data_IF_361763814752
#
_entry.id   IF_361763814752
#
_cell.length_a   1.000
_cell.length_b   1.000
_cell.length_c   1.000
_cell.angle_alpha   90.00
_cell.angle_beta   90.00
_cell.angle_gamma   90.00
#
_symmetry.space_group_name_H-M   'P 1'
#
loop_
_entity.id
_entity.type
_entity.pdbx_description
1 polymer ?
#
# COMPACT_ATOMS: atom_id res chain seq x y z
N UNK A 1 29.28 -98.89 -23.68
CA UNK A 1 28.09 -99.14 -23.60
C UNK A 1 26.99 -98.63 -22.79
N UNK A 2 27.42 -96.80 -22.75
CA UNK A 2 26.19 -96.20 -22.75
C UNK A 2 24.99 -96.27 -21.79
N UNK A 3 24.49 -95.22 -21.00
CA UNK A 3 23.29 -94.71 -20.77
C UNK A 3 22.26 -95.30 -19.43
N UNK A 4 21.92 -94.55 -18.50
CA UNK A 4 21.29 -92.63 -18.73
C UNK A 4 20.81 -92.85 -17.25
N UNK A 5 20.58 -91.86 -16.50
CA UNK A 5 19.84 -90.85 -16.45
C UNK A 5 18.81 -91.23 -14.74
N UNK A 6 18.16 -90.77 -13.92
CA UNK A 6 17.40 -88.90 -13.84
C UNK A 6 16.85 -89.14 -12.24
N UNK A 7 17.47 -87.74 -11.28
CA UNK A 7 17.33 -87.10 -10.63
C UNK A 7 15.77 -87.32 -10.04
N UNK A 8 15.14 -86.94 -8.76
CA UNK A 8 14.88 -85.54 -8.52
C UNK A 8 15.46 -84.62 -7.38
N UNK A 9 15.63 -83.82 -6.47
CA UNK A 9 15.86 -82.58 -5.86
C UNK A 9 14.86 -82.13 -5.12
N UNK A 10 15.25 -80.63 -4.46
CA UNK A 10 14.59 -79.62 -3.32
C UNK A 10 15.73 -79.66 -2.30
N UNK A 11 16.11 -78.84 -2.34
CA UNK A 11 16.22 -77.44 -2.48
C UNK A 11 16.82 -76.31 -1.76
N UNK A 12 17.34 -75.48 -2.62
CA UNK A 12 17.38 -74.08 -2.02
C UNK A 12 16.92 -72.71 -1.86
N UNK A 13 16.50 -72.14 -1.27
CA UNK A 13 15.72 -71.31 -0.45
C UNK A 13 15.98 -70.09 -1.02
N UNK A 14 15.39 -69.54 -2.61
CA UNK A 14 16.03 -68.49 -2.82
C UNK A 14 15.14 -67.24 -2.28
N UNK A 15 15.86 -66.78 -1.46
CA UNK A 15 15.34 -65.19 -0.85
C UNK A 15 15.85 -64.01 -2.13
N UNK A 16 14.56 -63.44 -2.86
CA UNK A 16 14.81 -62.43 -3.22
C UNK A 16 16.05 -61.40 -2.61
N UNK A 17 17.16 -61.13 -3.26
CA UNK A 17 17.74 -60.16 -2.47
C UNK A 17 16.74 -58.47 -3.35
N UNK A 18 16.46 -57.50 -1.97
CA UNK A 18 15.65 -56.59 -2.55
C UNK A 18 16.62 -55.64 -3.13
N UNK A 19 15.81 -54.57 -4.12
CA UNK A 19 17.09 -54.05 -4.98
C UNK A 19 17.39 -52.84 -4.19
N UNK A 20 18.63 -52.22 -4.17
CA UNK A 20 19.06 -51.37 -3.51
C UNK A 20 18.10 -50.24 -3.59
N UNK A 21 17.81 -49.34 -2.28
CA UNK A 21 17.21 -48.34 -2.26
C UNK A 21 17.42 -46.83 -2.82
N UNK A 22 17.14 -46.33 -3.59
CA UNK A 22 17.69 -44.93 -4.06
C UNK A 22 18.00 -44.25 -3.09
N UNK A 23 18.24 -44.39 -1.63
CA UNK A 23 19.12 -43.47 -0.98
C UNK A 23 20.01 -42.32 -1.28
N UNK A 24 20.86 -42.81 -2.54
CA UNK A 24 22.02 -41.76 -2.72
C UNK A 24 21.21 -41.16 -3.28
N UNK A 25 20.57 -41.05 -4.80
CA UNK A 25 19.85 -39.86 -5.90
C UNK A 25 19.25 -38.68 -4.41
N UNK A 26 18.35 -39.22 -3.79
CA UNK A 26 17.54 -38.43 -2.87
C UNK A 26 18.69 -37.68 -1.77
N UNK A 27 19.57 -38.15 -1.08
CA UNK A 27 20.58 -37.75 -0.67
C UNK A 27 20.98 -36.53 -0.87
N UNK A 28 21.45 -36.75 -2.54
CA UNK A 28 22.07 -35.47 -3.41
C UNK A 28 21.37 -34.56 -4.26
N UNK A 29 19.90 -34.90 -4.03
CA UNK A 29 19.04 -33.88 -4.28
C UNK A 29 18.90 -32.99 -3.37
N UNK A 30 18.74 -33.28 -2.16
CA UNK A 30 18.89 -32.81 -0.86
C UNK A 30 19.89 -31.99 -0.23
N UNK A 31 21.09 -32.67 -0.54
CA UNK A 31 22.09 -31.75 -0.79
C UNK A 31 22.29 -30.47 -1.75
N UNK A 32 21.66 -30.76 -2.97
CA UNK A 32 21.55 -29.80 -3.64
C UNK A 32 20.20 -28.50 -3.69
N UNK A 33 19.62 -28.94 -3.07
CA UNK A 33 18.48 -27.82 -2.43
C UNK A 33 18.80 -27.04 -1.23
N UNK A 34 19.66 -27.70 -0.39
CA UNK A 34 19.91 -27.53 0.19
C UNK A 34 21.09 -26.16 0.26
N UNK A 35 21.83 -26.45 -0.41
CA UNK A 35 22.97 -25.16 -1.20
C UNK A 35 22.41 -24.33 -1.98
N UNK A 36 21.23 -24.36 -2.81
CA UNK A 36 20.24 -23.87 -3.92
C UNK A 36 19.54 -23.03 -2.51
N UNK A 37 19.18 -23.13 -1.51
CA UNK A 37 18.50 -22.66 -0.65
C UNK A 37 19.43 -21.26 0.42
N UNK A 38 20.45 -21.83 1.08
CA UNK A 38 21.77 -21.43 1.43
C UNK A 38 21.96 -20.43 0.72
N UNK A 39 22.15 -20.49 -0.33
CA UNK A 39 22.58 -19.50 -1.73
C UNK A 39 21.61 -18.43 -2.07
N UNK A 40 20.38 -18.60 -1.68
CA UNK A 40 19.16 -17.88 -2.27
C UNK A 40 19.56 -17.29 -0.68
N UNK A 41 19.20 -17.54 0.29
CA UNK A 41 19.74 -16.61 1.92
C UNK A 41 20.12 -16.05 1.80
N UNK A 42 21.66 -16.46 1.35
CA UNK A 42 23.07 -15.24 1.28
C UNK A 42 22.79 -14.27 0.43
N UNK A 43 22.21 -14.00 -0.70
CA UNK A 43 21.77 -13.77 -1.58
C UNK A 43 21.02 -12.57 -1.00
N UNK A 44 19.61 -12.75 -0.93
CA UNK A 44 18.57 -12.42 0.01
C UNK A 44 19.04 -11.32 1.29
N UNK A 45 20.30 -12.01 2.20
CA UNK A 45 20.65 -10.75 3.10
C UNK A 45 21.44 -9.90 3.00
N UNK A 46 22.28 -9.90 1.62
CA UNK A 46 23.27 -9.51 1.29
C UNK A 46 22.49 -8.09 0.21
N UNK A 47 21.06 -8.46 -0.41
CA UNK A 47 20.17 -7.42 -1.13
C UNK A 47 20.22 -6.46 0.50
N UNK A 48 19.65 -7.08 0.96
CA UNK A 48 19.18 -6.65 2.18
C UNK A 48 19.66 -5.61 3.43
N UNK A 49 20.92 -6.11 3.35
CA UNK A 49 22.08 -5.60 3.89
C UNK A 49 22.34 -4.38 2.93
N UNK A 50 22.35 -4.24 1.57
CA UNK A 50 22.71 -3.14 0.50
C UNK A 50 21.66 -2.11 0.85
N UNK A 51 20.48 -2.87 0.66
CA UNK A 51 19.36 -1.38 1.22
C UNK A 51 19.32 -1.16 2.06
N UNK A 52 20.10 -1.75 3.13
CA UNK A 52 20.00 -0.71 4.68
C UNK A 52 21.28 0.42 4.24
N UNK A 53 22.20 0.14 3.90
CA UNK A 53 22.96 0.71 3.57
C UNK A 53 22.86 2.05 2.83
N UNK A 54 21.76 1.83 1.72
CA UNK A 54 21.33 2.58 0.48
C UNK A 54 20.59 4.00 1.57
N UNK A 55 19.88 3.14 2.38
CA UNK A 55 18.83 4.02 3.50
C UNK A 55 19.67 4.44 4.27
N UNK A 56 21.04 4.65 4.74
CA UNK A 56 21.77 5.44 5.77
C UNK A 56 22.48 6.24 4.68
N UNK A 57 22.61 5.69 3.86
CA UNK A 57 23.80 7.01 2.77
C UNK A 57 22.79 7.89 2.05
N UNK A 58 21.18 7.31 1.63
CA UNK A 58 20.90 8.45 0.74
C UNK A 58 19.15 8.25 1.73
N UNK A 59 18.93 8.17 2.80
CA UNK A 59 18.33 8.22 3.46
C UNK A 59 17.26 10.01 3.97
N UNK A 60 18.43 10.66 3.56
CA UNK A 60 17.94 12.16 3.59
C UNK A 60 17.92 12.45 2.40
N UNK A 61 18.31 12.21 1.11
CA UNK A 61 17.62 12.47 -0.39
C UNK A 61 15.90 11.75 -0.98
N UNK A 62 15.99 10.28 -0.13
CA UNK A 62 15.06 9.53 -0.36
C UNK A 62 13.92 10.10 0.71
N UNK A 63 12.86 11.08 1.50
CA UNK A 63 12.00 11.56 2.04
C UNK A 63 10.72 11.09 1.15
N UNK A 64 10.02 10.00 1.51
CA UNK A 64 8.98 9.57 1.62
C UNK A 64 7.52 10.21 2.05
N UNK A 65 6.17 10.35 1.56
CA UNK A 65 5.35 10.85 2.01
C UNK A 65 5.32 9.90 3.09
N UNK A 66 5.21 8.57 3.52
CA UNK A 66 5.23 7.97 4.62
C UNK A 66 6.01 8.29 5.76
N UNK A 67 7.43 9.07 5.56
CA UNK A 67 8.39 9.86 6.17
C UNK A 67 7.90 10.99 6.71
N UNK A 68 7.54 11.93 5.97
CA UNK A 68 7.02 12.95 6.24
C UNK A 68 5.58 12.77 6.98
N UNK A 69 4.66 11.91 6.51
CA UNK A 69 3.23 11.48 7.87
C UNK A 69 4.02 11.30 9.06
N UNK A 70 4.97 10.57 9.36
CA UNK A 70 5.56 9.96 10.44
C UNK A 70 5.96 11.13 11.32
N UNK A 71 5.74 12.46 10.68
CA UNK A 71 6.20 13.57 11.35
C UNK A 71 8.11 13.47 11.52
N UNK A 72 8.64 12.80 10.26
CA UNK A 72 10.28 12.40 10.86
C UNK A 72 10.97 13.29 9.49
N UNK A 73 10.58 13.89 8.83
CA UNK A 73 10.68 15.31 7.61
C UNK A 73 10.06 16.64 8.03
N UNK A 74 10.09 17.22 9.56
CA UNK A 74 9.89 18.42 9.66
C UNK A 74 10.09 19.39 8.96
N UNK A 75 11.69 19.44 7.88
CA UNK A 75 11.95 20.73 7.32
C UNK A 75 11.28 20.51 6.12
N UNK A 76 10.02 19.65 5.58
CA UNK A 76 9.28 19.76 4.66
C UNK A 76 8.32 20.31 4.76
N UNK A 77 7.37 20.07 5.90
CA UNK A 77 6.53 20.79 6.61
C UNK A 77 6.37 21.94 6.97
N UNK A 78 7.62 22.58 7.26
CA UNK A 78 8.30 24.03 7.52
C UNK A 78 8.05 24.95 6.11
N UNK A 79 8.79 23.99 4.81
CA UNK A 79 9.00 24.21 3.45
C UNK A 79 7.50 25.01 3.34
N UNK A 80 6.39 23.86 3.14
CA UNK A 80 5.70 23.46 2.75
C UNK A 80 4.67 24.87 3.47
N UNK A 81 4.85 25.20 4.64
CA UNK A 81 4.02 26.31 5.36
C UNK A 81 4.79 27.61 5.09
N UNK A 82 5.87 27.81 4.66
CA UNK A 82 6.57 28.47 4.17
C UNK A 82 5.87 29.38 2.80
N UNK A 83 6.22 27.79 2.20
CA UNK A 83 5.56 28.25 0.29
C UNK A 83 4.15 28.48 0.49
N UNK A 84 3.07 27.89 1.05
CA UNK A 84 1.65 28.26 1.27
C UNK A 84 1.66 29.71 1.44
N UNK A 85 2.52 30.79 1.93
CA UNK A 85 2.22 32.19 1.75
C UNK A 85 3.07 32.66 1.21
N UNK A 86 3.71 32.39 0.24
CA UNK A 86 4.26 33.53 -1.08
C UNK A 86 3.63 32.58 -2.50
N UNK A 87 3.13 31.65 -2.52
CA UNK A 87 2.92 30.85 -3.98
C UNK A 87 1.02 30.81 -3.88
N UNK A 88 0.62 30.81 -5.42
CA UNK A 88 -0.63 30.29 -5.22
C UNK A 88 -0.70 29.74 -4.80
N UNK A 89 -2.67 29.51 -4.10
CA UNK A 89 -3.05 28.91 -3.82
C UNK A 89 -3.34 27.45 -4.68
N UNK A 90 -3.19 26.23 -4.37
CA UNK A 90 -2.80 24.74 -5.45
C UNK A 90 -3.53 24.18 -4.10
N UNK A 91 -4.69 23.31 -4.92
CA UNK A 91 -5.36 22.27 -3.70
C UNK A 91 -5.39 21.14 -4.61
N UNK A 92 -4.82 20.18 -4.22
CA UNK A 92 -4.31 18.44 -4.28
C UNK A 92 -5.83 18.00 -4.59
N UNK A 93 -6.29 17.66 -5.90
CA UNK A 93 -7.13 17.15 -6.30
C UNK A 93 -6.96 15.31 -6.20
N UNK A 94 -7.46 14.76 -5.70
CA UNK A 94 -6.81 13.14 -5.19
C UNK A 94 -8.08 11.92 -6.31
N UNK A 95 -8.35 11.88 -7.25
CA UNK A 95 -9.51 10.72 -7.17
C UNK A 95 -8.92 9.93 -6.60
N UNK A 96 -10.35 8.93 -6.12
CA UNK A 96 -9.79 7.19 -5.48
C UNK A 96 -10.60 6.56 -5.73
N UNK A 97 -10.48 5.44 -5.69
CA UNK A 97 -10.98 4.39 -5.95
C UNK A 97 -10.78 3.08 -5.04
N UNK A 98 -11.54 2.12 -4.68
CA UNK A 98 -11.35 0.61 -3.79
C UNK A 98 -11.62 0.01 -5.03
N UNK A 99 -10.80 -0.88 -5.13
CA UNK A 99 -10.26 -2.22 -5.87
C UNK A 99 -10.78 -3.22 -5.27
N UNK A 100 -12.43 -3.86 -5.30
CA UNK A 100 -12.83 -4.65 -4.47
C UNK A 100 -11.71 -6.37 -3.84
N UNK A 101 -11.58 -6.55 -5.29
CA UNK A 101 -11.05 -7.65 -5.04
C UNK A 101 -9.92 -7.88 -4.54
N UNK A 102 -8.78 -6.53 -4.54
CA UNK A 102 -7.36 -6.60 -3.63
C UNK A 102 -7.95 -6.39 -2.30
N UNK A 103 -8.67 -5.34 -2.16
CA UNK A 103 -9.07 -4.55 -0.96
C UNK A 103 -8.48 -3.49 -0.73
N UNK A 104 -7.78 -2.93 -2.05
CA UNK A 104 -6.97 -1.84 -2.18
C UNK A 104 -7.33 -0.56 -2.86
N UNK A 105 -6.96 0.31 -2.06
CA UNK A 105 -7.55 1.61 -1.92
C UNK A 105 -6.27 2.03 -3.65
N UNK A 106 -6.72 2.80 -4.54
CA UNK A 106 -5.95 3.40 -5.72
C UNK A 106 -6.59 4.82 -6.15
N UNK A 107 -5.88 5.46 -6.15
CA UNK A 107 -5.10 6.87 -6.87
C UNK A 107 -5.00 6.81 -8.18
N UNK A 108 -5.63 8.18 -8.74
CA UNK A 108 -5.24 8.44 -9.98
C UNK A 108 -4.16 9.74 -9.83
N UNK A 109 -3.62 9.20 -11.06
CA UNK A 109 -1.99 9.73 -11.20
C UNK A 109 -1.90 10.06 -12.67
N UNK A 110 -0.76 10.92 -12.84
CA UNK A 110 -0.12 10.80 -14.24
C UNK A 110 1.22 10.08 -14.17
N UNK A 111 1.08 9.36 -16.08
CA UNK A 111 2.39 8.99 -16.09
C UNK A 111 3.83 9.38 -15.30
N UNK A 112 3.74 10.53 -14.83
CA UNK A 112 4.84 11.48 -13.89
C UNK A 112 4.27 11.06 -12.16
N UNK A 113 3.53 10.53 -12.14
CA UNK A 113 2.86 10.23 -10.76
C UNK A 113 2.19 12.06 -10.20
N UNK A 114 2.56 12.96 -10.95
CA UNK A 114 1.53 14.22 -10.49
C UNK A 114 0.64 13.94 -10.18
N UNK A 115 0.21 14.22 -9.37
CA UNK A 115 -1.82 14.87 -8.68
C UNK A 115 -2.07 15.75 -9.37
N UNK A 116 -3.37 15.36 -10.04
CA UNK A 116 -4.21 16.92 -10.73
C UNK A 116 -4.31 18.25 -9.57
N UNK A 117 -4.63 18.99 -9.53
CA UNK A 117 -4.61 20.38 -9.19
C UNK A 117 -5.98 20.98 -9.26
N UNK A 118 -6.63 21.78 -8.70
CA UNK A 118 -7.53 22.55 -8.27
C UNK A 118 -7.08 23.95 -7.77
N UNK A 119 -7.62 24.78 -9.49
CA UNK A 119 -6.92 26.04 -9.28
C UNK A 119 -8.15 27.44 -9.31
N UNK A 120 -9.26 26.97 -8.57
CA UNK A 120 -10.29 27.75 -8.54
C UNK A 120 -11.67 26.42 -7.89
N UNK A 121 -11.85 26.79 -6.57
CA UNK A 121 -12.91 25.70 -5.94
C UNK A 121 -14.44 26.25 -6.31
N UNK A 122 -14.81 27.30 -6.85
CA UNK A 122 -15.93 27.74 -7.46
C UNK A 122 -16.09 26.70 -8.86
N UNK A 123 -15.12 26.35 -9.39
CA UNK A 123 -15.05 25.15 -11.01
C UNK A 123 -15.13 23.60 -10.44
N UNK A 124 -14.93 23.50 -9.33
CA UNK A 124 -14.62 21.71 -8.56
C UNK A 124 -15.34 20.83 -9.67
N UNK A 125 -16.42 20.61 -9.34
CA UNK A 125 -17.59 19.74 -10.38
C UNK A 125 -16.89 20.25 -11.90
N UNK A 126 -16.70 21.27 -12.36
CA UNK A 126 -15.80 21.03 -14.13
C UNK A 126 -14.75 20.68 -14.07
N UNK A 127 -13.68 21.13 -12.69
CA UNK A 127 -12.70 20.42 -13.07
C UNK A 127 -12.53 18.80 -12.84
N UNK A 128 -13.09 18.32 -12.10
CA UNK A 128 -13.17 16.67 -11.78
C UNK A 128 -13.93 16.39 -13.30
N UNK A 129 -14.82 17.18 -14.18
CA UNK A 129 -15.22 16.25 -15.13
C UNK A 129 -13.97 16.64 -16.67
N UNK A 130 -13.38 18.15 -16.69
CA UNK A 130 -12.30 17.94 -17.37
C UNK A 130 -10.81 17.15 -17.38
N UNK A 131 -10.83 16.98 -16.19
CA UNK A 131 -9.12 16.45 -15.88
C UNK A 131 -9.29 15.68 -14.62
N UNK A 132 -10.29 14.77 -14.71
CA UNK A 132 -10.57 13.51 -14.05
C UNK A 132 -11.07 12.63 -14.75
N UNK A 133 -12.85 12.74 -15.17
CA UNK A 133 -13.69 11.47 -15.23
C UNK A 133 -14.92 13.08 -15.81
N UNK A 134 -15.07 11.79 -16.43
CA UNK A 134 -16.54 12.74 -17.30
C UNK A 134 -17.59 12.27 -16.28
N UNK A 135 -17.42 10.83 -15.57
CA UNK A 135 -18.20 10.44 -14.54
C UNK A 135 -18.62 10.88 -13.18
N UNK A 136 -19.89 11.28 -12.65
CA UNK A 136 -20.33 11.98 -11.16
C UNK A 136 -19.60 11.09 -10.00
N UNK A 137 -18.96 11.32 -9.43
CA UNK A 137 -18.69 11.14 -8.69
C UNK A 137 -19.30 10.73 -7.29
N UNK A 138 -18.95 9.70 -6.60
CA UNK A 138 -19.63 9.03 -5.95
C UNK A 138 -19.48 9.62 -4.54
N UNK A 139 -18.68 10.22 -4.29
CA UNK A 139 -17.96 11.41 -3.46
C UNK A 139 -17.09 12.44 -3.21
N UNK A 140 -17.19 13.70 -2.57
CA UNK A 140 -15.94 14.37 -2.75
C UNK A 140 -16.19 15.03 -1.29
N UNK A 141 -14.53 14.90 -0.68
CA UNK A 141 -14.04 15.33 1.10
C UNK A 141 -13.36 16.05 0.78
N UNK A 142 -13.52 17.11 1.95
CA UNK A 142 -12.38 18.29 2.18
C UNK A 142 -11.40 17.13 3.13
N UNK A 143 -10.26 17.48 3.17
CA UNK A 143 -9.35 16.82 4.16
C UNK A 143 -8.62 17.86 4.61
N UNK A 144 -8.93 18.06 6.23
CA UNK A 144 -8.24 19.25 7.09
C UNK A 144 -6.71 19.26 7.39
N UNK A 145 -6.17 20.51 7.68
CA UNK A 145 -4.86 19.75 8.06
C UNK A 145 -4.86 19.49 9.07
N UNK A 146 -3.26 18.34 9.67
CA UNK A 146 -3.00 17.81 10.74
C UNK A 146 -2.90 18.88 12.22
N UNK A 147 -2.72 19.61 11.47
CA UNK A 147 -2.17 21.08 12.82
C UNK A 147 -3.83 21.05 13.83
N UNK A 148 -4.33 21.29 12.92
CA UNK A 148 -6.41 21.60 13.29
C UNK A 148 -6.78 20.30 13.95
N UNK A 149 -6.17 19.23 13.95
CA UNK A 149 -6.26 17.95 15.11
C UNK A 149 -6.02 17.51 16.36
N UNK A 150 -5.18 18.68 16.53
CA UNK A 150 -3.75 18.11 18.06
C UNK A 150 -5.03 19.03 19.55
N UNK A 151 -6.20 19.86 18.98
CA UNK A 151 -6.61 20.88 19.73
C UNK A 151 -7.80 20.28 20.67
N UNK A 152 -8.46 19.31 20.42
CA UNK A 152 -9.58 18.21 20.85
C UNK A 152 -11.07 19.07 20.85
N UNK A 153 -10.97 20.33 20.35
CA UNK A 153 -12.07 21.04 20.29
C UNK A 153 -12.00 21.00 18.70
N UNK A 154 -13.55 20.10 18.46
CA UNK A 154 -14.19 20.28 17.12
C UNK A 154 -14.75 21.67 16.68
N UNK A 155 -13.80 22.36 16.30
CA UNK A 155 -14.51 23.96 15.60
C UNK A 155 -15.44 23.21 14.78
N UNK A 156 -16.57 24.60 15.00
CA UNK A 156 -17.91 24.32 14.48
C UNK A 156 -18.19 24.87 13.23
N UNK A 157 -16.86 24.94 12.57
CA UNK A 157 -16.67 25.42 11.27
C UNK A 157 -14.82 24.54 10.82
N UNK A 158 -14.78 23.94 9.66
CA UNK A 158 -14.16 23.13 9.48
C UNK A 158 -13.58 24.27 8.66
N UNK A 159 -12.28 25.11 8.51
CA UNK A 159 -12.30 26.25 8.17
C UNK A 159 -10.68 25.27 6.58
N UNK A 160 -11.83 24.94 5.54
CA UNK A 160 -10.78 24.36 4.49
C UNK A 160 -10.16 25.65 4.01
N UNK A 161 -8.57 25.38 3.91
CA UNK A 161 -7.58 26.22 3.49
C UNK A 161 -7.23 26.09 1.82
N UNK A 162 -7.11 27.00 0.91
CA UNK A 162 -6.60 26.89 -0.17
C UNK A 162 -6.06 25.13 -0.80
N UNK A 163 -5.12 25.04 0.34
CA UNK A 163 -4.06 23.81 -0.30
C UNK A 163 -4.03 22.56 0.51
N UNK A 164 -5.58 22.30 1.08
CA UNK A 164 -6.19 21.70 1.67
C UNK A 164 -6.76 20.54 0.79
N UNK A 165 -5.98 19.18 0.70
CA UNK A 165 -6.35 18.69 -0.57
C UNK A 165 -7.45 17.28 -0.38
N UNK A 166 -8.72 17.57 -1.70
CA UNK A 166 -9.82 17.04 -1.97
C UNK A 166 -9.73 15.57 -2.47
N UNK A 167 -10.45 14.68 -1.76
CA UNK A 167 -11.09 13.31 -2.65
C UNK A 167 -11.98 13.40 -3.27
N UNK A 168 -11.83 13.11 -4.38
CA UNK A 168 -12.84 12.64 -4.76
C UNK A 168 -13.18 10.46 -5.01
N UNK A 169 -14.35 10.66 -4.27
CA UNK A 169 -14.37 9.19 -4.69
C UNK A 169 -15.44 8.66 -5.99
N UNK A 170 -14.47 7.76 -6.68
CA UNK A 170 -14.83 7.19 -7.91
C UNK A 170 -15.37 6.10 -7.83
N UNK A 171 -16.56 5.42 -8.90
CA UNK A 171 -16.75 3.87 -9.20
C UNK A 171 -15.27 3.12 -9.10
N UNK A 172 -15.54 1.85 -9.01
CA UNK A 172 -14.75 0.93 -9.52
C UNK A 172 -14.40 0.90 -10.99
N UNK A 173 -15.10 0.73 -11.83
CA UNK A 173 -14.91 0.64 -12.74
C UNK A 173 -14.95 2.51 -13.62
N UNK A 174 -14.54 3.52 -13.01
CA UNK A 174 -14.83 4.65 -13.47
C UNK A 174 -13.54 4.66 -14.74
N UNK A 175 -14.05 4.95 -15.61
CA UNK A 175 -13.29 5.60 -16.87
C UNK A 175 -12.17 7.41 -16.45
N UNK A 176 -10.93 6.89 -16.45
CA UNK A 176 -9.89 8.42 -16.41
C UNK A 176 -10.55 9.69 -17.45
N UNK A 177 -9.49 10.59 -17.26
CA UNK A 177 -9.50 11.59 -17.86
C UNK A 177 -7.77 10.79 -19.27
N UNK A 178 -7.66 11.17 -20.04
CA UNK A 178 -6.93 10.81 -20.73
C UNK A 178 -4.87 11.27 -20.12
N UNK A 179 -4.25 10.46 -20.31
CA UNK A 179 -2.68 10.43 -19.22
C UNK A 179 -2.88 10.02 -17.94
N UNK A 180 -4.41 10.08 -17.38
CA UNK A 180 -4.05 9.42 -16.11
C UNK A 180 -4.04 8.30 -15.82
N UNK A 181 -3.76 7.62 -14.95
CA UNK A 181 -3.24 5.94 -14.35
C UNK A 181 -3.88 5.45 -12.96
N UNK A 182 -4.55 4.95 -12.69
CA UNK A 182 -4.39 3.94 -11.42
C UNK A 182 -3.44 3.31 -11.02
N UNK A 183 -2.74 4.09 -9.95
CA UNK A 183 -2.01 3.48 -8.87
C UNK A 183 -2.31 3.21 -7.59
N UNK A 184 -1.57 1.84 -6.94
CA UNK A 184 -1.85 1.46 -5.39
C UNK A 184 -2.00 2.65 -4.81
N UNK A 185 -2.26 2.62 -3.66
CA UNK A 185 -1.99 4.20 -2.46
C UNK A 185 -1.11 3.59 -1.94
N UNK A 186 -0.65 2.75 -1.69
CA UNK A 186 0.84 2.06 -0.92
C UNK A 186 2.06 2.65 -1.54
N UNK A 187 1.64 2.05 -2.69
CA UNK A 187 3.35 2.72 -3.80
C UNK A 187 2.96 4.17 -3.51
N UNK A 188 1.90 5.40 -3.89
CA UNK A 188 1.57 6.87 -3.73
C UNK A 188 3.12 7.16 -2.44
N UNK A 189 2.56 6.64 -1.31
CA UNK A 189 2.98 6.61 -0.07
C UNK A 189 4.55 6.46 0.01
N UNK A 190 5.16 5.06 -0.76
CA UNK A 190 6.07 4.85 -0.51
C UNK A 190 7.44 5.69 -1.93
N UNK A 191 6.45 6.38 -2.69
CA UNK A 191 7.45 7.21 -3.87
C UNK A 191 8.24 8.68 -3.13
N UNK A 192 9.32 8.60 -3.30
CA UNK A 192 10.09 9.91 -3.10
C UNK A 192 9.61 11.32 -3.25
N UNK A 193 8.96 12.05 -2.44
CA UNK A 193 8.22 13.27 -2.65
C UNK A 193 8.61 14.36 -3.55
N UNK A 194 9.84 14.20 -3.87
CA UNK A 194 10.13 14.48 -5.21
C UNK A 194 9.50 14.25 -6.36
N UNK A 195 9.36 13.28 -6.67
CA UNK A 195 8.43 12.72 -7.89
C UNK A 195 7.50 13.25 -7.79
N UNK A 196 6.71 13.52 -6.96
CA UNK A 196 5.19 14.22 -7.08
C UNK A 196 5.42 15.39 -7.92
N UNK A 197 6.78 15.83 -8.21
CA UNK A 197 6.74 17.40 -8.96
C UNK A 197 5.70 17.31 -10.09
N UNK A 198 4.83 17.94 -10.52
CA UNK A 198 4.56 18.58 -11.78
C UNK A 198 5.08 19.80 -12.18
N UNK A 199 4.73 20.19 -13.29
CA UNK A 199 5.01 21.47 -13.89
C UNK A 199 5.68 22.66 -13.07
N UNK A 200 4.87 22.94 -11.65
CA UNK A 200 5.15 24.29 -10.53
C UNK A 200 6.21 23.54 -9.44
N UNK A 201 7.09 24.01 -8.81
CA UNK A 201 7.59 24.41 -7.00
C UNK A 201 6.72 23.35 -6.26
N UNK A 202 5.89 23.30 -6.29
CA UNK A 202 5.14 22.78 -5.33
C UNK A 202 4.87 21.83 -4.43
N UNK A 203 6.07 20.62 -4.74
CA UNK A 203 6.20 19.19 -4.40
C UNK A 203 6.36 19.32 -2.56
N UNK A 204 6.85 20.19 -1.89
CA UNK A 204 6.39 20.23 -0.64
C UNK A 204 4.66 20.17 -0.32
N UNK A 205 4.16 20.67 -0.18
CA UNK A 205 2.90 21.55 -0.64
C UNK A 205 2.10 20.46 -0.81
N UNK A 206 2.21 19.67 -2.06
CA UNK A 206 1.68 18.28 -2.42
C UNK A 206 1.80 16.94 -1.48
N UNK A 207 3.46 17.09 -1.07
CA UNK A 207 4.02 16.00 -0.08
C UNK A 207 3.01 15.95 1.53
N UNK A 208 2.92 17.50 2.00
CA UNK A 208 2.41 17.97 2.89
C UNK A 208 1.19 17.51 3.24
N UNK A 209 0.46 17.46 2.20
CA UNK A 209 -0.98 17.34 2.32
C UNK A 209 -1.28 15.82 1.89
N UNK A 210 -0.70 15.09 1.00
CA UNK A 210 -0.73 13.84 1.24
C UNK A 210 -0.12 13.40 2.83
N UNK A 211 0.75 13.38 3.35
CA UNK A 211 0.61 12.91 4.68
C UNK A 211 -0.58 13.75 5.85
N UNK A 212 -1.20 14.63 5.24
CA UNK A 212 -2.32 14.48 6.14
C UNK A 212 -3.14 14.06 5.63
N UNK A 213 -3.65 13.09 4.36
CA UNK A 213 -4.34 12.29 4.25
C UNK A 213 -4.27 11.02 4.53
N UNK A 214 -2.80 10.26 4.78
CA UNK A 214 -2.26 9.40 5.31
C UNK A 214 -2.51 9.06 7.13
N UNK A 215 -2.53 10.42 7.69
CA UNK A 215 -2.91 10.89 9.46
C UNK A 215 -4.03 10.89 9.35
N UNK A 216 -5.19 10.74 8.52
CA UNK A 216 -6.27 10.50 8.26
C UNK A 216 -6.73 9.20 8.66
N UNK A 217 -6.08 8.02 7.60
CA UNK A 217 -6.47 6.59 7.78
C UNK A 217 -7.92 6.43 7.19
N UNK A 218 -8.09 7.10 6.31
CA UNK A 218 -9.25 7.57 5.24
C UNK A 218 -9.19 6.92 3.86
N UNK A 219 -7.82 6.11 3.89
CA UNK A 219 -7.55 4.96 2.84
C UNK A 219 -7.01 4.24 3.12
N UNK A 220 -7.23 3.55 4.80
CA UNK A 220 -6.84 2.56 5.45
C UNK A 220 -7.67 1.05 4.94
N UNK A 221 -8.78 1.50 4.96
CA UNK A 221 -9.77 -0.09 5.08
C UNK A 221 -11.14 0.30 4.15
N UNK A 222 -12.19 -0.93 4.14
CA UNK A 222 -12.97 -0.08 2.78
C UNK A 222 -14.16 0.42 3.55
N UNK A 223 -14.11 0.65 4.13
CA UNK A 223 -15.14 1.44 5.23
C UNK A 223 -14.67 2.96 5.30
N UNK A 224 -13.80 3.07 5.57
CA UNK A 224 -13.11 4.46 6.21
C UNK A 224 -13.22 5.39 5.59
N UNK A 225 -13.86 5.33 4.56
CA UNK A 225 -13.78 7.03 4.05
C UNK A 225 -15.72 7.32 3.67
N UNK A 226 -16.24 5.78 4.32
CA UNK A 226 -17.50 6.54 4.67
C UNK A 226 -17.72 6.34 5.89
N UNK A 227 -17.36 5.97 7.07
CA UNK A 227 -16.98 5.74 7.95
C UNK A 227 -16.67 7.00 9.23
N UNK A 228 -15.41 8.10 8.34
CA UNK A 228 -14.67 8.69 8.90
C UNK A 228 -14.74 9.91 8.22
N UNK A 229 -14.76 10.26 7.17
CA UNK A 229 -14.66 11.58 6.38
C UNK A 229 -15.90 12.16 6.08
N UNK A 230 -15.47 13.50 6.37
CA UNK A 230 -16.90 14.74 6.67
C UNK A 230 -17.01 14.89 5.45
N UNK A 231 -18.35 14.92 4.49
CA UNK A 231 -18.37 14.84 3.08
C UNK A 231 -18.08 16.80 3.01
N UNK A 232 -17.95 17.16 1.71
CA UNK A 232 -17.67 18.34 1.62
C UNK A 232 -18.64 19.11 1.03
N UNK A 233 -19.55 19.62 2.21
CA UNK A 233 -21.10 19.86 1.98
C UNK A 233 -20.49 21.61 1.25
N UNK A 234 -21.32 21.57 0.00
CA UNK A 234 -21.54 23.47 0.21
C UNK A 234 -23.14 23.54 0.74
N UNK A 235 -22.96 25.20 1.27
CA UNK A 235 -24.09 25.45 2.02
C UNK A 235 -25.26 25.78 0.55
N UNK A 236 -26.03 24.47 0.79
CA UNK A 236 -27.74 24.71 0.50
C UNK A 236 -28.68 25.19 1.57
N UNK A 237 -29.10 25.72 0.96
CA UNK A 237 -29.81 27.23 2.38
C UNK A 237 -30.51 26.08 3.56
N UNK A 238 -30.84 26.64 4.29
CA UNK A 238 -31.58 26.45 5.72
C UNK A 238 -32.64 25.59 5.75
N UNK A 239 -32.36 24.81 6.93
CA UNK A 239 -33.81 23.83 7.51
C UNK A 239 -33.13 23.77 9.21
N UNK A 240 -34.07 24.66 10.09
CA UNK A 240 -33.86 24.21 11.17
C UNK A 240 -34.71 22.76 11.41
N UNK A 241 -34.30 21.65 11.83
CA UNK A 241 -35.00 20.68 13.11
C UNK A 241 -34.20 20.53 14.06
N UNK A 242 -34.54 20.38 15.50
CA UNK A 242 -34.01 20.68 16.67
C UNK A 242 -34.41 18.92 16.94
N UNK A 243 -33.48 17.93 17.35
CA UNK A 243 -33.72 17.10 18.29
C UNK A 243 -32.06 17.10 19.14
N UNK A 244 -31.66 16.67 19.98
CA UNK A 244 -32.45 15.86 21.01
C UNK A 244 -31.19 15.03 21.73
N UNK A 245 -30.68 15.63 22.24
CA UNK A 245 -29.35 15.00 23.02
C UNK A 245 -30.37 13.64 24.14
N UNK A 246 -29.10 12.58 23.95
CA UNK A 246 -29.54 11.33 24.50
C UNK A 246 -28.05 10.25 24.47
N UNK A 247 -27.59 10.75 25.72
CA UNK A 247 -26.47 9.93 25.79
C UNK A 247 -26.21 8.14 25.56
N UNK A 248 -25.67 7.19 25.00
CA UNK A 248 -25.40 6.26 25.08
C UNK A 248 -23.41 6.10 25.71
N UNK A 249 -22.79 5.63 26.83
CA UNK A 249 -21.75 5.39 27.03
C UNK A 249 -21.86 3.67 26.55
N UNK A 250 -20.77 2.93 26.03
CA UNK A 250 -20.43 1.48 26.50
C UNK A 250 -18.97 1.09 25.88
N UNK A 251 -18.04 1.79 26.51
CA UNK A 251 -16.66 0.81 26.21
C UNK A 251 -16.81 -0.88 25.43
N UNK A 252 -15.38 -1.20 24.73
CA UNK A 252 -15.37 -1.98 24.50
C UNK A 252 -13.84 -1.83 23.13
N UNK A 253 -12.79 -2.66 23.99
CA UNK A 253 -11.57 -2.70 23.47
C UNK A 253 -11.47 -3.73 22.55
N UNK A 254 -10.26 -3.44 21.73
CA UNK A 254 -9.75 -3.95 20.65
C UNK A 254 -7.95 -3.00 20.15
N UNK A 255 -7.41 -3.33 21.04
CA UNK A 255 -5.84 -3.41 20.82
C UNK A 255 -5.51 -4.82 20.53
N UNK A 256 -5.33 -5.05 18.97
CA UNK A 256 -4.84 -6.11 18.34
C UNK A 256 -3.29 -5.84 18.59
N UNK A 257 -2.34 -6.42 19.05
CA UNK A 257 -1.07 -6.14 19.71
C UNK A 257 -0.02 -6.80 18.13
N UNK A 258 1.15 -5.69 17.78
CA UNK A 258 2.21 -5.80 16.87
C UNK A 258 3.42 -6.27 17.45
N UNK A 259 3.11 -6.44 18.39
CA UNK A 259 4.31 -6.94 19.52
C UNK A 259 4.26 -8.86 18.86
N UNK A 260 3.50 -9.20 18.64
CA UNK A 260 3.39 -10.86 18.38
C UNK A 260 3.63 -11.46 17.26
N UNK A 261 3.81 -10.34 16.10
CA UNK A 261 3.99 -10.66 14.99
C UNK A 261 6.34 -10.63 14.77
N UNK A 262 7.09 -9.72 15.13
CA UNK A 262 7.84 -9.43 16.03
C UNK A 262 9.09 -10.70 16.79
N UNK A 263 8.05 -11.13 17.78
CA UNK A 263 8.64 -12.62 18.20
C UNK A 263 8.59 -13.90 17.73
N UNK A 264 7.62 -13.96 16.86
CA UNK A 264 7.79 -15.49 15.74
C UNK A 264 8.93 -15.50 15.04
N UNK A 265 9.05 -14.13 14.75
CA UNK A 265 10.58 -14.29 13.48
C UNK A 265 11.98 -14.66 14.27
N UNK A 266 11.79 -14.39 15.80
CA UNK A 266 13.10 -13.91 16.15
C UNK A 266 13.40 -15.49 16.98
N UNK A 267 12.13 -16.45 16.51
CA UNK A 267 12.52 -17.56 17.43
C UNK A 267 12.86 -18.81 16.50
N UNK A 268 13.04 -18.80 15.21
CA UNK A 268 13.40 -19.63 14.62
C UNK A 268 12.25 -20.70 14.10
N UNK A 269 11.18 -20.57 14.48
CA UNK A 269 9.96 -21.60 14.82
C UNK A 269 9.48 -20.87 13.08
N UNK A 270 9.24 -21.39 11.83
CA UNK A 270 8.75 -21.45 10.48
C UNK A 270 8.68 -23.09 10.42
N UNK A 271 7.41 -23.50 10.77
CA UNK A 271 6.96 -24.73 10.35
C UNK A 271 6.48 -24.84 8.85
N UNK A 272 6.49 -25.65 8.16
CA UNK A 272 6.13 -25.59 6.65
C UNK A 272 4.73 -25.13 6.74
N UNK A 273 5.15 -24.01 5.76
CA UNK A 273 3.78 -23.83 5.01
C UNK A 273 3.83 -23.45 3.17
N UNK A 274 3.41 -24.74 2.80
CA UNK A 274 3.59 -24.64 1.07
C UNK A 274 3.62 -24.00 0.52
N UNK A 275 4.60 -23.15 -0.08
CA UNK A 275 4.17 -21.94 -1.56
C UNK A 275 4.22 -22.99 -2.03
N UNK A 276 3.00 -23.41 -3.03
CA UNK A 276 2.85 -23.61 -4.25
C UNK A 276 3.25 -22.62 -5.38
N UNK A 277 4.54 -22.58 -6.25
CA UNK A 277 5.33 -22.05 -7.35
C UNK A 277 4.20 -22.49 -8.27
N UNK A 278 3.93 -21.57 -9.40
CA UNK A 278 3.21 -21.91 -10.11
C UNK A 278 4.23 -21.68 -11.40
N UNK A 279 4.55 -22.35 -12.01
CA UNK A 279 5.76 -22.08 -12.97
C UNK A 279 4.93 -22.06 -14.23
N UNK A 280 5.70 -20.86 -15.38
CA UNK A 280 4.99 -20.07 -17.10
C UNK A 280 4.64 -18.52 -16.89
N UNK A 281 6.10 -18.32 -17.39
CA UNK A 281 5.98 -17.52 -18.33
C UNK A 281 7.90 -17.75 -19.21
N UNK A 282 7.91 -18.42 -20.22
CA UNK A 282 8.54 -17.89 -20.86
C UNK A 282 8.88 -16.66 -21.79
N UNK A 283 9.73 -16.28 -21.41
CA UNK A 283 9.63 -14.95 -22.97
C UNK A 283 10.17 -15.60 -23.61
N UNK A 284 10.02 -15.65 -24.78
CA UNK A 284 10.21 -16.20 -26.24
C UNK A 284 11.63 -14.63 -26.51
N UNK A 285 12.51 -15.13 -27.24
CA UNK A 285 13.14 -14.10 -27.83
C UNK A 285 12.71 -13.59 -28.87
#
# INVERSE_FOLDING_TARGET
MVSKNWKPSKGRDKRPRAPPKDEAGNKNEQRRLTQEIATVAAQTKRLFDQNQDYKKEQGEKFITIRVIAENKAPSISKSASTDRGTIRAVRPLLPVRLRSKFNEWQVATDAAFSIPTLDDDRALAKSIRDNVTAEPPLGVFGIPPREQTAGGKMLEEQIFTPFDPILVKLDERAKLSEGLTWRAWDTITMLPYNVLNGRFSTSDIIADSLADIIGTRLLTSKTSLQDEANPHRRGHGKGRIRHGERRGRRDGSGRQDLSRWRRRWASGDVGEQRWRVRPGLLIRK
#
